data_IF_047312589068
#
_entry.id   IF_047312589068
#
_cell.length_a   1.000
_cell.length_b   1.000
_cell.length_c   1.000
_cell.angle_alpha   90.00
_cell.angle_beta   90.00
_cell.angle_gamma   90.00
#
_symmetry.space_group_name_H-M   'P 1'
#
loop_
_entity.id
_entity.type
_entity.pdbx_description
1 polymer ?
#
# COMPACT_ATOMS: atom_id res chain seq x y z
N UNK A 1 -6.82 20.79 13.28
CA UNK A 1 -8.02 20.15 12.42
C UNK A 1 -9.03 20.21 12.06
N UNK A 2 -9.82 21.09 12.33
CA UNK A 2 -10.97 21.67 12.31
C UNK A 2 -11.01 22.22 11.08
N UNK A 3 -10.31 23.19 11.04
CA UNK A 3 -10.12 24.00 9.95
C UNK A 3 -9.63 23.48 8.31
N UNK A 4 -8.85 22.45 8.83
CA UNK A 4 -9.12 21.40 7.58
C UNK A 4 -9.98 20.24 7.20
N UNK A 5 -11.13 20.57 7.81
CA UNK A 5 -12.13 19.61 7.51
C UNK A 5 -13.06 20.98 6.39
N UNK A 6 -13.10 21.99 7.32
CA UNK A 6 -13.54 23.33 6.37
C UNK A 6 -12.87 23.48 5.28
N UNK A 7 -11.91 22.95 4.73
CA UNK A 7 -10.82 22.98 3.58
C UNK A 7 -10.92 22.06 2.54
N UNK A 8 -11.81 21.07 3.41
CA UNK A 8 -12.34 20.02 2.07
C UNK A 8 -10.56 19.16 2.16
N UNK A 9 -9.99 19.10 3.38
CA UNK A 9 -8.64 18.48 3.47
C UNK A 9 -8.45 17.25 4.75
N UNK A 10 -10.19 16.40 4.51
CA UNK A 10 -10.14 16.09 6.16
C UNK A 10 -9.00 14.79 6.60
N UNK A 11 -8.27 14.27 5.60
CA UNK A 11 -7.08 13.50 6.22
C UNK A 11 -5.84 14.08 6.72
N UNK A 12 -5.78 15.72 5.88
CA UNK A 12 -4.67 16.49 6.94
C UNK A 12 -5.45 16.40 8.09
N UNK A 13 -6.49 16.96 8.05
CA UNK A 13 -7.15 17.06 9.83
C UNK A 13 -6.65 15.74 10.68
N UNK A 14 -7.10 14.91 9.80
CA UNK A 14 -6.40 13.22 10.71
C UNK A 14 -5.58 13.07 11.39
N UNK A 15 -4.51 13.38 10.48
CA UNK A 15 -3.16 13.38 10.63
C UNK A 15 -2.48 14.38 11.86
N UNK A 16 -3.27 15.74 11.35
CA UNK A 16 -2.57 16.48 13.09
C UNK A 16 -3.01 16.39 13.84
N UNK A 17 -4.60 15.75 14.15
CA UNK A 17 -4.76 14.98 15.29
C UNK A 17 -3.78 13.48 15.79
N UNK A 18 -3.57 12.64 14.82
CA UNK A 18 -2.62 12.24 15.35
C UNK A 18 -1.01 12.17 15.94
N UNK A 19 -0.59 13.54 14.98
CA UNK A 19 0.42 13.88 15.62
C UNK A 19 0.37 15.13 16.97
N UNK A 20 -0.61 15.10 17.42
CA UNK A 20 -0.87 15.35 19.18
C UNK A 20 -1.02 14.02 19.65
N UNK A 21 -1.29 13.03 19.41
CA UNK A 21 -1.06 11.68 20.52
C UNK A 21 0.50 11.16 20.62
N UNK A 22 1.32 11.63 19.06
CA UNK A 22 2.71 10.53 18.76
C UNK A 22 3.76 11.54 20.21
N UNK A 23 3.68 12.39 21.11
CA UNK A 23 4.36 12.83 21.66
C UNK A 23 4.80 12.53 22.83
N UNK A 24 3.73 11.28 23.35
CA UNK A 24 3.85 10.70 24.63
C UNK A 24 4.63 9.11 24.79
N UNK A 25 4.86 8.81 23.88
CA UNK A 25 4.17 7.50 23.29
C UNK A 25 5.91 6.28 22.76
N UNK A 26 6.50 6.76 22.65
CA UNK A 26 8.07 6.86 21.58
C UNK A 26 9.64 7.54 22.16
N UNK A 27 10.22 6.78 22.32
CA UNK A 27 11.59 7.23 22.15
C UNK A 27 12.15 7.96 21.23
N UNK A 28 11.53 7.89 20.26
CA UNK A 28 11.86 8.15 18.65
C UNK A 28 10.71 9.61 18.10
N UNK A 29 10.10 10.18 19.26
CA UNK A 29 9.07 11.06 18.79
C UNK A 29 9.39 12.12 17.78
N UNK A 30 10.38 13.01 18.40
CA UNK A 30 10.92 13.79 17.85
C UNK A 30 11.18 13.86 16.15
N UNK A 31 11.85 12.11 15.54
CA UNK A 31 11.87 11.57 14.42
C UNK A 31 10.66 11.70 13.67
N UNK A 32 9.75 10.94 14.21
CA UNK A 32 8.62 10.48 13.63
C UNK A 32 8.19 11.68 13.61
N UNK A 33 7.53 12.97 14.47
CA UNK A 33 7.34 14.31 14.60
C UNK A 33 7.53 15.16 13.03
N UNK A 34 9.03 15.12 13.01
CA UNK A 34 9.55 15.62 11.67
C UNK A 34 9.57 15.12 10.78
N UNK A 35 9.28 13.92 10.66
CA UNK A 35 8.75 12.79 9.69
C UNK A 35 7.49 13.38 9.00
N UNK A 36 6.53 13.81 9.58
CA UNK A 36 5.07 13.66 9.74
C UNK A 36 5.04 15.27 9.31
N UNK A 37 5.57 15.93 10.05
CA UNK A 37 5.17 17.62 9.06
C UNK A 37 6.35 17.63 8.39
N UNK A 38 6.84 17.34 7.92
CA UNK A 38 7.66 17.16 6.28
C UNK A 38 6.68 16.54 5.49
N UNK A 39 5.94 15.79 5.48
CA UNK A 39 5.30 15.02 4.32
C UNK A 39 3.83 16.12 4.61
N UNK A 40 3.23 16.30 5.63
CA UNK A 40 1.69 17.22 5.45
C UNK A 40 2.69 18.65 4.71
N UNK A 41 4.47 19.22 4.78
CA UNK A 41 4.81 20.50 4.17
C UNK A 41 4.67 19.99 2.49
N UNK A 42 4.99 18.58 2.51
CA UNK A 42 5.07 18.29 1.06
C UNK A 42 3.76 18.19 0.23
N UNK A 43 2.84 17.91 1.05
CA UNK A 43 1.01 17.90 0.66
C UNK A 43 0.74 19.00 -0.37
N UNK A 44 1.06 19.60 0.93
CA UNK A 44 0.48 21.40 0.99
C UNK A 44 1.66 21.77 -0.57
N UNK A 45 2.64 21.75 -0.42
CA UNK A 45 3.46 22.43 -1.70
C UNK A 45 3.17 22.00 -2.87
N UNK A 46 2.98 20.48 -2.82
CA UNK A 46 2.34 20.13 -4.09
C UNK A 46 1.23 20.44 -4.44
N UNK A 47 0.22 20.53 -3.45
CA UNK A 47 -1.17 20.76 -3.99
C UNK A 47 -1.20 22.71 -4.51
N UNK A 48 -0.22 23.76 -3.57
CA UNK A 48 -0.19 24.63 -4.43
C UNK A 48 0.50 24.41 -6.00
N UNK A 49 1.02 24.04 -6.05
CA UNK A 49 2.34 23.60 -7.29
C UNK A 49 1.20 23.00 -8.40
N UNK A 50 -0.28 22.56 -7.98
CA UNK A 50 -0.71 21.36 -8.28
C UNK A 50 -0.99 21.47 -10.28
N UNK A 51 -0.89 22.56 -10.43
CA UNK A 51 -1.19 22.94 -12.27
C UNK A 51 -0.19 22.92 -12.71
N UNK A 52 1.11 22.51 -12.30
CA UNK A 52 2.41 22.24 -12.75
C UNK A 52 2.76 20.97 -12.63
N UNK A 53 1.88 20.04 -11.75
CA UNK A 53 2.50 18.62 -11.38
C UNK A 53 1.52 17.82 -12.97
N UNK A 54 2.51 16.58 -12.95
CA UNK A 54 2.00 15.53 -13.89
C UNK A 54 0.68 15.18 -13.42
N UNK A 55 -0.31 14.87 -14.06
CA UNK A 55 -1.79 14.54 -13.73
C UNK A 55 -1.86 13.41 -12.91
N UNK A 56 -0.92 12.40 -12.55
CA UNK A 56 -0.71 11.05 -11.63
C UNK A 56 -0.12 11.96 -10.63
N UNK A 57 0.67 12.21 -10.34
CA UNK A 57 1.13 12.98 -9.10
C UNK A 57 -0.28 13.79 -8.12
N UNK A 58 -0.69 14.92 -9.48
CA UNK A 58 -2.13 15.60 -8.89
C UNK A 58 -3.18 14.58 -8.57
N UNK A 59 -3.35 13.49 -8.91
CA UNK A 59 -3.83 11.92 -8.35
C UNK A 59 -3.69 11.80 -7.21
N UNK A 60 -2.46 11.60 -6.60
CA UNK A 60 -1.55 10.91 -5.65
C UNK A 60 -1.90 11.80 -4.11
N UNK A 61 -1.62 13.58 -5.18
CA UNK A 61 -2.32 14.66 -3.97
C UNK A 61 -3.84 14.53 -3.35
N UNK A 62 -4.78 14.55 -3.94
CA UNK A 62 -5.45 14.51 -4.00
C UNK A 62 -6.33 13.58 -3.28
N UNK A 63 -5.49 11.94 -3.09
CA UNK A 63 -5.45 10.74 -2.04
C UNK A 63 -4.68 11.20 -0.87
N UNK A 64 -4.16 12.39 -0.74
CA UNK A 64 -3.20 12.21 0.68
C UNK A 64 -4.35 13.48 1.60
N UNK A 65 -4.60 14.38 0.84
CA UNK A 65 -5.66 15.64 1.49
C UNK A 65 -7.37 14.64 1.66
N UNK A 66 -7.53 13.47 1.22
CA UNK A 66 -8.49 12.74 1.57
C UNK A 66 -9.86 13.00 0.70
N UNK A 67 -9.46 13.67 -0.71
CA UNK A 67 -10.53 13.78 -1.77
C UNK A 67 -10.31 12.92 -2.92
N UNK A 68 -12.20 11.90 -2.14
CA UNK A 68 -11.85 10.19 -2.72
C UNK A 68 -12.46 10.59 -3.92
N UNK A 69 -12.37 9.62 -4.64
CA UNK A 69 -12.66 9.35 -6.40
C UNK A 69 -13.90 8.23 -6.00
N UNK A 70 -15.05 8.66 -6.26
CA UNK A 70 -16.16 7.77 -5.85
C UNK A 70 -15.76 6.46 -6.99
N UNK A 71 -16.77 5.95 -6.08
CA UNK A 71 -16.58 4.23 -6.90
C UNK A 71 -16.76 4.02 -8.14
N UNK A 72 -18.10 5.22 -8.68
CA UNK A 72 -18.34 4.63 -9.98
C UNK A 72 -17.38 5.42 -10.92
N UNK A 73 -17.01 6.24 -10.81
CA UNK A 73 -15.85 7.03 -11.15
C UNK A 73 -14.33 5.47 -11.46
N UNK A 74 -14.02 5.10 -10.32
CA UNK A 74 -12.74 4.23 -10.89
C UNK A 74 -13.44 2.74 -12.00
N UNK A 75 -14.81 2.51 -11.74
CA UNK A 75 -15.48 1.71 -12.53
C UNK A 75 -15.36 2.09 -13.85
N UNK A 76 -15.39 3.15 -14.23
CA UNK A 76 -15.81 3.65 -15.67
C UNK A 76 -14.34 3.69 -16.50
N UNK A 77 -13.41 3.70 -15.64
CA UNK A 77 -11.62 3.33 -16.25
C UNK A 77 -11.74 2.13 -16.63
N UNK A 78 -10.49 1.55 -17.48
CA UNK A 78 -10.63 0.58 -18.21
C UNK A 78 -9.95 -0.74 -17.54
N UNK A 79 -10.79 -1.74 -17.55
CA UNK A 79 -10.46 -2.91 -17.09
C UNK A 79 -9.43 -3.96 -17.22
N UNK A 80 -8.61 -3.67 -16.41
CA UNK A 80 -7.71 -5.23 -16.76
C UNK A 80 -7.85 -6.41 -16.33
N UNK A 81 -8.47 -7.62 -17.17
CA UNK A 81 -8.92 -8.48 -16.94
C UNK A 81 -7.45 -9.59 -16.91
N UNK A 82 -7.35 -10.14 -15.84
CA UNK A 82 -6.04 -11.57 -15.47
C UNK A 82 -6.70 -12.43 -14.38
N UNK A 83 -5.89 -13.29 -14.84
CA UNK A 83 -5.52 -14.51 -13.30
C UNK A 83 -4.76 -14.12 -12.29
N UNK A 84 -5.25 -13.43 -11.33
CA UNK A 84 -4.72 -12.70 -10.17
C UNK A 84 -3.79 -13.65 -9.35
N UNK A 85 -2.93 -13.50 -8.99
CA UNK A 85 -2.35 -13.97 -7.69
C UNK A 85 -2.32 -13.89 -6.64
N UNK A 86 -3.02 -13.84 -5.44
CA UNK A 86 -2.69 -13.37 -4.09
C UNK A 86 -1.59 -13.41 -3.33
N UNK A 87 -0.58 -13.03 -3.56
CA UNK A 87 0.94 -12.66 -3.07
C UNK A 87 0.67 -12.42 -1.52
N UNK A 88 -0.42 -11.72 -0.96
CA UNK A 88 -0.55 -11.48 0.80
C UNK A 88 -1.49 -10.82 1.12
N UNK A 89 -2.14 -10.90 2.00
CA UNK A 89 -2.78 -9.57 2.96
C UNK A 89 -1.97 -8.78 4.47
N UNK A 90 -2.47 -8.08 5.01
CA UNK A 90 -2.20 -7.28 6.03
C UNK A 90 -3.28 -6.30 6.25
N UNK A 91 -3.54 -6.85 7.50
CA UNK A 91 -4.84 -6.02 7.98
C UNK A 91 -3.96 -4.92 9.10
N UNK A 92 -4.47 -3.35 8.93
CA UNK A 92 -3.95 -2.03 9.20
C UNK A 92 -5.68 -1.46 10.27
N UNK A 93 -4.96 -0.87 11.37
CA UNK A 93 -6.05 -0.10 11.88
C UNK A 93 -5.77 1.16 11.37
N UNK A 94 -7.09 1.69 10.86
CA UNK A 94 -7.59 3.14 10.34
C UNK A 94 -8.70 3.66 11.61
N UNK A 95 -7.96 4.27 12.33
CA UNK A 95 -8.78 4.54 13.07
C UNK A 95 -9.85 4.02 13.75
N UNK A 96 -10.99 4.30 13.89
CA UNK A 96 -12.18 3.62 13.84
C UNK A 96 -12.87 2.12 13.21
N UNK A 97 -11.65 1.69 12.20
CA UNK A 97 -11.91 0.81 11.13
C UNK A 97 -10.72 -0.21 10.70
N UNK A 98 -10.79 -1.55 10.56
CA UNK A 98 -9.85 -1.90 10.23
C UNK A 98 -9.82 -2.22 9.01
N UNK A 99 -8.49 -1.81 7.73
CA UNK A 99 -8.71 -2.07 6.34
C UNK A 99 -7.44 -3.49 6.60
N UNK A 100 -8.30 -4.40 5.47
CA UNK A 100 -7.28 -5.57 4.74
C UNK A 100 -6.89 -5.17 3.29
N UNK A 101 -5.42 -4.87 3.29
CA UNK A 101 -4.94 -4.85 2.13
C UNK A 101 -4.30 -5.61 1.96
N UNK A 102 -5.07 -6.41 0.33
CA UNK A 102 -4.41 -7.76 -0.08
C UNK A 102 -3.70 -7.05 -1.56
N UNK A 103 -2.85 -7.98 -1.63
CA UNK A 103 -2.08 -7.59 -2.70
C UNK A 103 -2.23 -9.08 -3.94
N UNK A 104 -2.36 -8.32 -5.13
CA UNK A 104 -2.67 -9.50 -5.85
C UNK A 104 -1.30 -8.66 -7.13
N UNK A 105 -1.18 -10.32 -7.80
CA UNK A 105 -0.11 -10.13 -9.35
C UNK A 105 -0.67 -10.84 -10.44
N UNK A 106 -0.94 -9.88 -11.74
CA UNK A 106 -1.36 -10.22 -12.53
C UNK A 106 -0.59 -11.56 -13.00
N UNK A 107 -0.69 -12.43 -13.56
CA UNK A 107 0.25 -13.31 -14.36
C UNK A 107 0.39 -13.45 -15.61
N UNK A 108 -0.55 -12.48 -16.58
CA UNK A 108 -0.28 -12.13 -17.23
C UNK A 108 0.19 -10.65 -18.01
N UNK A 109 -0.16 -9.97 -17.09
CA UNK A 109 0.14 -8.62 -17.67
C UNK A 109 1.40 -8.30 -16.73
N UNK A 110 1.73 -8.53 -15.49
CA UNK A 110 2.74 -8.72 -14.41
C UNK A 110 2.56 -7.28 -13.51
N UNK A 111 1.48 -6.92 -13.80
CA UNK A 111 0.71 -5.82 -12.75
C UNK A 111 0.32 -5.85 -11.34
N UNK A 112 0.99 -5.28 -10.64
CA UNK A 112 0.54 -5.58 -8.97
C UNK A 112 -0.65 -4.59 -9.16
N UNK A 113 -1.58 -5.22 -8.48
CA UNK A 113 -3.42 -4.39 -7.69
C UNK A 113 -2.77 -4.70 -6.37
N UNK A 114 -3.38 -3.32 -5.48
CA UNK A 114 -3.86 -3.59 -3.83
C UNK A 114 -5.45 -3.44 -3.86
N UNK A 115 -6.20 -4.65 -3.43
CA UNK A 115 -7.61 -4.55 -2.93
C UNK A 115 -7.73 -4.10 -1.52
N UNK A 116 -8.21 -3.07 -1.08
CA UNK A 116 -8.88 -3.03 0.23
C UNK A 116 -10.13 -2.75 0.85
N UNK A 117 -10.45 -3.63 1.95
CA UNK A 117 -11.58 -3.84 2.16
C UNK A 117 -11.73 -3.64 4.00
N UNK A 118 -12.65 -2.80 4.19
CA UNK A 118 -12.57 -2.04 5.47
C UNK A 118 -13.90 -2.53 6.17
N UNK A 119 -14.01 -2.95 7.53
CA UNK A 119 -14.82 -3.37 8.21
C UNK A 119 -14.67 -2.74 9.61
N UNK A 120 -15.84 -2.68 10.69
CA UNK A 120 -15.32 -2.04 12.40
C UNK A 120 -14.52 -3.16 13.29
N UNK A 121 -15.07 -4.04 12.64
CA UNK A 121 -14.33 -5.28 13.31
C UNK A 121 -13.42 -6.68 12.27
N UNK A 122 -12.16 -7.15 13.03
CA UNK A 122 -11.45 -7.92 12.02
C UNK A 122 -12.13 -9.14 11.52
N UNK A 123 -12.92 -9.36 12.36
CA UNK A 123 -13.66 -10.64 12.01
C UNK A 123 -14.50 -10.56 11.33
N UNK A 124 -14.99 -9.08 10.76
CA UNK A 124 -15.81 -8.72 9.63
C UNK A 124 -15.34 -8.56 8.07
N UNK A 125 -13.69 -8.78 8.33
CA UNK A 125 -13.39 -8.84 6.89
C UNK A 125 -13.74 -9.64 5.76
N UNK A 126 -13.31 -9.82 5.05
CA UNK A 126 -13.58 -10.46 3.77
C UNK A 126 -12.54 -11.45 3.55
N UNK A 127 -12.72 -12.63 3.34
CA UNK A 127 -11.73 -13.58 3.53
C UNK A 127 -11.25 -14.12 1.77
N UNK A 128 -12.20 -12.84 0.86
CA UNK A 128 -12.12 -13.74 -0.55
C UNK A 128 -10.59 -13.77 -0.74
N UNK A 129 -9.65 -12.93 -0.67
CA UNK A 129 -8.17 -12.69 -1.27
C UNK A 129 -7.56 -13.79 -0.05
N UNK A 130 -7.16 -15.18 -0.08
CA UNK A 130 -6.50 -15.51 1.05
C UNK A 130 -5.01 -16.11 -0.60
N UNK A 131 -4.11 -15.32 -0.11
CA UNK A 131 -2.15 -15.67 -0.03
C UNK A 131 -2.10 -17.09 -0.56
N UNK A 132 -1.33 -17.10 -1.64
CA UNK A 132 -1.08 -18.59 -2.21
C UNK A 132 -2.52 -19.20 -3.11
N UNK A 133 -4.05 -17.98 -3.46
CA UNK A 133 -4.80 -18.83 -4.27
C UNK A 133 -4.34 -17.65 -5.46
N UNK A 134 -5.25 -17.98 -6.37
CA UNK A 134 -5.62 -17.09 -7.45
C UNK A 134 -7.30 -16.63 -7.81
N UNK A 135 -7.79 -16.08 -8.43
CA UNK A 135 -8.82 -15.63 -8.91
C UNK A 135 -8.54 -15.14 -10.24
N UNK A 136 -9.49 -15.09 -11.04
CA UNK A 136 -9.72 -13.93 -12.33
C UNK A 136 -10.90 -13.52 -11.80
N UNK A 137 -10.32 -12.32 -12.22
CA UNK A 137 -11.14 -10.63 -11.75
C UNK A 137 -10.56 -9.92 -12.73
N UNK A 138 -11.75 -8.85 -13.65
CA UNK A 138 -11.54 -7.76 -13.46
C UNK A 138 -11.19 -6.59 -12.90
N UNK A 139 -10.42 -5.99 -12.90
CA UNK A 139 -9.86 -4.90 -12.10
C UNK A 139 -9.58 -3.49 -12.48
N UNK A 140 -10.35 -2.07 -11.96
CA UNK A 140 -10.59 -0.88 -12.37
C UNK A 140 -9.47 -0.27 -11.47
N UNK A 141 -8.50 0.16 -11.81
CA UNK A 141 -7.32 0.95 -10.99
C UNK A 141 -7.49 2.31 -10.56
N UNK A 142 -7.50 2.66 -9.71
CA UNK A 142 -7.74 3.86 -9.46
C UNK A 142 -6.52 4.92 -9.92
N UNK A 143 -6.50 6.24 -10.36
CA UNK A 143 -6.22 7.13 -10.94
C UNK A 143 -4.54 7.78 -10.52
N UNK A 144 -4.18 7.71 -11.07
CA UNK A 144 -2.55 7.64 -10.33
C UNK A 144 -1.43 7.07 -10.67
N UNK A 145 -0.53 7.20 -9.96
CA UNK A 145 0.35 5.55 -10.01
C UNK A 145 0.57 4.55 -8.58
N UNK A 146 -0.84 4.85 -8.49
CA UNK A 146 -1.43 4.10 -7.20
C UNK A 146 -1.79 2.76 -8.09
N UNK A 147 -1.20 1.12 -6.61
CA UNK A 147 -1.45 0.12 -6.91
C UNK A 147 -3.45 0.06 -6.88
N UNK A 148 -3.98 0.55 -5.78
CA UNK A 148 -5.38 0.54 -5.78
C UNK A 148 -6.39 0.08 -6.89
N UNK A 149 -6.41 -0.77 -6.76
CA UNK A 149 -7.88 -1.31 -7.48
C UNK A 149 -9.59 -1.24 -6.92
N UNK A 150 -9.98 -1.59 -7.84
CA UNK A 150 -11.90 -2.21 -7.67
C UNK A 150 -11.91 -3.33 -8.26
N UNK A 151 -13.01 -3.92 -7.54
CA UNK A 151 -13.44 -4.80 -8.36
C UNK A 151 -15.34 -4.65 -8.15
N UNK A 152 -15.48 -4.98 -9.66
CA UNK A 152 -17.07 -4.12 -9.81
C UNK A 152 -17.58 -5.62 -9.14
N UNK A 153 -17.44 -6.98 -8.54
CA UNK A 153 -17.75 -7.83 -8.10
C UNK A 153 -16.90 -8.51 -7.02
N UNK A 154 -17.43 -9.30 -6.29
CA UNK A 154 -16.58 -10.65 -5.78
C UNK A 154 -16.37 -11.91 -6.71
N UNK A 155 -14.99 -12.01 -6.98
CA UNK A 155 -14.22 -12.94 -7.51
C UNK A 155 -14.56 -14.29 -6.65
N UNK A 156 -14.56 -15.57 -6.76
CA UNK A 156 -14.55 -16.60 -5.97
C UNK A 156 -13.24 -16.67 -6.37
N UNK A 157 -12.36 -17.77 -5.26
CA UNK A 157 -10.90 -18.14 -5.31
C UNK A 157 -10.93 -19.46 -6.54
N UNK A 158 -10.10 -19.40 -7.50
CA UNK A 158 -10.38 -20.57 -8.36
C UNK A 158 -9.44 -21.72 -7.74
N UNK A 159 -8.46 -21.77 -6.74
CA UNK A 159 -7.92 -22.51 -5.88
C UNK A 159 -6.89 -22.22 -5.84
N UNK A 160 -5.64 -23.28 -5.29
CA UNK A 160 -4.54 -22.93 -4.93
C UNK A 160 -3.51 -22.69 -6.16
N UNK A 161 -2.23 -22.03 -5.95
CA UNK A 161 -1.86 -21.55 -7.17
C UNK A 161 -0.35 -22.31 -6.82
N UNK A 162 -0.28 -23.72 -7.58
CA UNK A 162 0.87 -24.43 -7.66
C UNK A 162 1.97 -24.43 -8.44
N UNK A 163 1.76 -23.93 -9.43
CA UNK A 163 2.64 -23.76 -11.11
C UNK A 163 3.06 -22.36 -11.05
N UNK A 164 3.06 -21.04 -10.24
CA UNK A 164 3.50 -19.95 -10.32
C UNK A 164 4.89 -19.56 -10.01
N UNK A 165 5.89 -19.31 -10.67
CA UNK A 165 6.93 -18.84 -10.01
C UNK A 165 7.39 -17.15 -11.13
N UNK A 166 7.22 -16.51 -10.43
CA UNK A 166 7.63 -15.34 -10.89
C UNK A 166 9.25 -15.19 -11.03
N UNK A 167 9.27 -14.22 -11.79
CA UNK A 167 10.79 -14.32 -11.60
C UNK A 167 11.10 -13.34 -10.68
N UNK A 168 12.02 -14.14 -8.86
CA UNK A 168 12.05 -12.58 -8.09
C UNK A 168 13.33 -11.89 -8.42
N UNK A 169 13.33 -10.71 -7.58
CA UNK A 169 13.86 -9.71 -7.97
C UNK A 169 15.20 -10.16 -6.38
N UNK A 170 16.90 -9.65 -7.30
CA UNK A 170 17.21 -9.83 -6.10
C UNK A 170 17.12 -8.44 -5.13
N UNK A 171 17.46 -8.58 -3.89
CA UNK A 171 17.15 -7.36 -2.86
C UNK A 171 17.58 -6.35 -3.12
N UNK A 172 18.82 -6.04 -4.06
CA UNK A 172 19.31 -4.35 -4.48
C UNK A 172 17.97 -4.06 -5.79
N UNK A 173 17.72 -4.58 -6.63
CA UNK A 173 16.88 -4.73 -7.48
C UNK A 173 15.47 -4.35 -7.04
N UNK A 174 14.64 -4.44 -5.82
CA UNK A 174 13.39 -4.43 -4.87
C UNK A 174 13.69 -3.37 -4.21
N UNK A 175 14.90 -2.86 -3.90
CA UNK A 175 14.98 -1.44 -3.42
C UNK A 175 15.43 0.10 -4.47
N UNK A 176 15.95 -0.67 -5.87
CA UNK A 176 15.59 0.39 -6.63
C UNK A 176 14.26 0.48 -7.16
N UNK A 177 13.45 -0.85 -7.04
CA UNK A 177 11.78 -0.75 -7.62
C UNK A 177 10.83 0.08 -6.50
N UNK A 178 11.60 0.00 -5.41
CA UNK A 178 11.02 0.84 -4.31
C UNK A 178 11.60 2.39 -4.50
N UNK A 179 12.87 2.75 -4.48
CA UNK A 179 13.31 4.22 -5.43
C UNK A 179 12.21 4.85 -6.24
N UNK A 180 12.10 4.19 -7.31
CA UNK A 180 11.13 4.35 -8.32
C UNK A 180 9.72 4.26 -7.66
N UNK A 181 9.21 3.72 -7.34
CA UNK A 181 7.87 4.28 -6.68
C UNK A 181 7.94 5.16 -6.20
N UNK A 182 8.99 5.59 -5.10
CA UNK A 182 8.90 7.01 -4.54
C UNK A 182 9.38 8.13 -4.82
N UNK A 183 9.76 7.74 -6.39
CA UNK A 183 10.13 9.01 -6.99
C UNK A 183 9.08 9.43 -8.01
N UNK A 184 8.19 8.58 -8.10
CA UNK A 184 6.97 8.00 -8.88
C UNK A 184 6.04 8.94 -7.78
N UNK A 185 5.45 8.73 -6.83
CA UNK A 185 5.08 8.60 -5.67
C UNK A 185 5.63 9.00 -4.36
N UNK A 186 5.84 10.17 -3.96
CA UNK A 186 6.73 10.74 -2.87
C UNK A 186 5.92 10.14 -1.08
N UNK A 187 4.57 9.84 -1.20
CA UNK A 187 4.03 9.08 -0.68
C UNK A 187 3.52 7.74 -0.56
N UNK A 188 3.97 6.89 -1.41
CA UNK A 188 3.88 5.30 -1.38
C UNK A 188 4.85 5.18 0.19
N UNK A 189 3.49 4.12 0.66
CA UNK A 189 3.67 3.87 1.87
C UNK A 189 4.12 2.40 1.77
N UNK A 190 3.70 1.71 0.81
CA UNK A 190 4.18 0.22 0.33
C UNK A 190 4.15 -0.10 -0.94
N UNK A 191 5.54 -0.91 -1.09
CA UNK A 191 5.60 -1.45 -2.82
C UNK A 191 5.64 -2.96 -2.28
N UNK A 192 4.96 -3.91 -3.16
CA UNK A 192 5.25 -5.25 -2.91
C UNK A 192 6.36 -5.45 -3.84
N UNK A 193 7.00 -6.47 -3.94
CA UNK A 193 7.96 -6.95 -4.36
C UNK A 193 8.01 -8.61 -3.92
N UNK A 194 8.58 -9.53 -4.78
CA UNK A 194 9.01 -10.49 -4.66
C UNK A 194 10.29 -11.05 -4.96
N UNK A 195 11.03 -11.42 -3.50
CA UNK A 195 12.54 -11.43 -3.79
C UNK A 195 13.11 -12.97 -3.14
N UNK A 196 13.86 -13.45 -4.08
CA UNK A 196 14.74 -14.40 -3.33
C UNK A 196 15.40 -14.04 -2.13
N UNK A 197 15.65 -14.58 -1.46
CA UNK A 197 16.21 -14.84 -0.41
C UNK A 197 16.26 -15.95 1.03
N UNK A 198 17.54 -15.76 1.60
CA UNK A 198 17.16 -16.85 2.86
C UNK A 198 16.91 -15.86 4.24
N UNK A 199 16.96 -16.20 5.28
CA UNK A 199 16.30 -16.10 6.78
C UNK A 199 18.01 -15.63 7.33
N UNK A 200 17.87 -14.53 7.90
CA UNK A 200 19.74 -14.70 8.52
C UNK A 200 19.01 -13.59 9.47
N UNK A 201 20.01 -13.31 10.59
CA UNK A 201 19.67 -12.11 11.63
C UNK A 201 20.89 -11.30 11.09
N UNK A 202 20.50 -9.92 11.81
CA UNK A 202 21.66 -8.77 11.39
C UNK A 202 22.32 -8.63 13.04
N UNK A 203 23.29 -7.83 13.00
CA UNK A 203 24.02 -7.32 13.99
C UNK A 203 24.07 -7.28 15.02
N UNK A 204 22.56 -6.75 14.80
CA UNK A 204 21.57 -6.62 16.12
C UNK A 204 20.80 -7.69 17.00
N UNK A 205 20.85 -8.56 16.06
CA UNK A 205 19.87 -10.23 16.19
C UNK A 205 18.50 -10.08 15.84
N UNK A 206 18.09 -8.83 15.07
CA UNK A 206 16.90 -8.92 14.44
C UNK A 206 17.00 -9.47 12.70
N UNK A 207 15.56 -10.25 12.83
CA UNK A 207 15.54 -10.84 11.69
C UNK A 207 15.66 -10.09 10.40
N UNK A 208 16.19 -10.52 8.94
CA UNK A 208 16.66 -9.94 8.23
C UNK A 208 16.14 -11.25 7.22
N UNK A 209 16.18 -10.46 6.14
CA UNK A 209 16.13 -11.50 4.42
C UNK A 209 17.57 -11.43 3.60
N UNK A 210 18.28 -12.12 3.37
CA UNK A 210 19.69 -11.94 2.81
C UNK A 210 19.27 -13.01 1.22
N UNK A 211 20.21 -11.93 0.52
CA UNK A 211 20.36 -12.81 -0.91
C UNK A 211 21.67 -13.09 -0.98
N UNK A 212 22.62 -12.86 -0.07
CA UNK A 212 24.18 -13.37 -0.03
C UNK A 212 24.95 -11.80 -0.38
N UNK A 213 24.17 -10.89 -1.32
CA UNK A 213 24.84 -9.70 -1.30
C UNK A 213 24.14 -8.14 -0.97
N UNK A 214 23.61 -8.39 -0.20
CA UNK A 214 21.85 -7.47 0.23
C UNK A 214 21.58 -7.75 1.40
N UNK A 215 21.05 -7.15 2.24
CA UNK A 215 20.58 -7.74 3.64
C UNK A 215 19.39 -6.98 3.74
N UNK A 216 17.99 -7.02 3.91
CA UNK A 216 16.80 -6.45 4.07
C UNK A 216 16.29 -6.25 5.30
N UNK A 217 15.77 -5.76 6.52
CA UNK A 217 16.06 -6.07 7.69
C UNK A 217 14.27 -6.32 7.78
N UNK A 218 13.44 -7.51 7.84
CA UNK A 218 12.09 -7.93 8.54
C UNK A 218 11.85 -7.05 9.67
N UNK A 219 10.57 -6.47 9.76
CA UNK A 219 10.05 -5.87 10.41
C UNK A 219 8.38 -6.62 10.58
N UNK A 220 8.00 -7.15 11.51
CA UNK A 220 6.76 -8.17 11.79
C UNK A 220 6.66 -9.33 12.08
N UNK A 221 6.31 -10.42 12.86
CA UNK A 221 6.92 -11.74 12.85
C UNK A 221 6.78 -12.28 11.73
N UNK A 222 7.15 -13.51 11.31
CA UNK A 222 7.14 -14.67 10.21
C UNK A 222 5.62 -14.90 10.05
N UNK A 223 4.95 -14.60 9.02
CA UNK A 223 3.38 -15.58 8.37
C UNK A 223 3.36 -16.91 9.18
N UNK A 224 3.15 -16.95 9.85
CA UNK A 224 2.82 -18.11 10.67
C UNK A 224 1.58 -19.15 9.43
N UNK A 225 1.79 -19.67 8.47
CA UNK A 225 1.07 -20.50 8.06
C UNK A 225 0.76 -21.79 8.91
N UNK A 226 -0.86 -21.73 9.36
CA UNK A 226 -1.33 -23.15 10.22
C UNK A 226 -2.06 -23.55 8.72
#
# INVERSE_FOLDING_TARGET
AARMVDAQAPALGTRLTELADVGDRSPDWARALTAELGTIHLIVRAWQEREHLPADLVAAVHQQLGLSVRAEAVLAEPEVADHWVVTGSQDRGEGRVVARHSWLYGRRTGRWARIIAYAREREELPRIYTAGTQVEARLHFYPGVSLRALSQQEYPSTGAVTDWSPAPLPIVGAREAWRDAVAADPWADARPAIVVGRLATDDGGRLALTDGSAMLPLTGGPCRHR
#
